data_IF_642291929063
#
_entry.id   IF_642291929063
#
_cell.length_a   1.000
_cell.length_b   1.000
_cell.length_c   1.000
_cell.angle_alpha   90.00
_cell.angle_beta   90.00
_cell.angle_gamma   90.00
#
_symmetry.space_group_name_H-M   'P 1'
#
loop_
_entity.id
_entity.type
_entity.pdbx_description
1 polymer ?
#
# COMPACT_ATOMS: atom_id res chain seq x y z
N UNK A 1 35.48 -59.15 -12.62
CA UNK A 1 34.39 -58.44 -11.62
C UNK A 1 34.21 -57.65 -12.05
N UNK A 2 33.09 -56.81 -13.04
CA UNK A 2 33.17 -55.47 -13.22
C UNK A 2 33.09 -55.09 -12.15
N UNK A 3 33.42 -53.75 -11.41
CA UNK A 3 32.89 -52.55 -10.79
C UNK A 3 32.29 -52.19 -11.27
N UNK A 4 30.44 -51.83 -10.95
CA UNK A 4 29.93 -50.25 -10.91
C UNK A 4 30.35 -49.59 -10.29
N UNK A 5 30.55 -48.20 -10.58
CA UNK A 5 30.50 -46.97 -10.07
C UNK A 5 29.07 -46.00 -10.19
N UNK A 6 28.54 -46.10 -9.16
CA UNK A 6 27.09 -45.54 -8.83
C UNK A 6 27.47 -43.88 -8.99
N UNK A 7 27.48 -43.47 -9.91
CA UNK A 7 26.76 -42.02 -10.11
C UNK A 7 25.81 -41.80 -9.67
N UNK A 8 25.92 -40.80 -8.38
CA UNK A 8 24.38 -40.24 -7.80
C UNK A 8 24.16 -38.59 -8.30
N UNK A 9 22.82 -38.34 -9.21
CA UNK A 9 22.87 -37.38 -9.96
C UNK A 9 22.00 -36.47 -8.73
N UNK A 10 22.53 -35.46 -7.81
CA UNK A 10 21.93 -34.78 -7.40
C UNK A 10 21.11 -33.57 -8.17
N UNK A 11 20.08 -34.28 -8.53
CA UNK A 11 18.93 -33.12 -8.84
C UNK A 11 18.45 -32.00 -7.73
N UNK A 12 18.75 -30.74 -8.42
CA UNK A 12 18.59 -29.55 -7.32
C UNK A 12 16.96 -29.48 -7.24
N UNK A 13 16.32 -29.37 -6.50
CA UNK A 13 14.73 -29.04 -6.66
C UNK A 13 15.26 -27.28 -6.47
N UNK A 14 14.07 -27.26 -7.89
CA UNK A 14 14.16 -25.65 -8.36
C UNK A 14 12.86 -25.48 -7.63
N UNK A 15 12.84 -24.60 -6.21
CA UNK A 15 11.57 -24.34 -5.40
C UNK A 15 11.55 -23.33 -6.53
N UNK A 16 10.63 -23.09 -7.43
CA UNK A 16 9.89 -21.82 -7.31
C UNK A 16 9.26 -21.08 -6.85
N UNK A 17 9.72 -19.94 -6.25
CA UNK A 17 8.98 -19.02 -5.43
C UNK A 17 7.32 -18.73 -5.81
N UNK A 18 6.48 -19.17 -5.27
CA UNK A 18 5.65 -18.98 -5.55
C UNK A 18 5.12 -17.70 -5.01
N UNK A 19 4.53 -16.59 -6.31
CA UNK A 19 4.25 -15.19 -5.89
C UNK A 19 3.45 -15.18 -4.85
N UNK A 20 3.92 -14.66 -3.69
CA UNK A 20 2.90 -14.23 -2.34
C UNK A 20 1.84 -13.66 -3.24
N UNK A 21 0.14 -13.78 -2.91
CA UNK A 21 -0.33 -13.19 -3.52
C UNK A 21 -0.61 -11.94 -2.18
N UNK A 22 -0.11 -10.80 -3.19
CA UNK A 22 -0.10 -9.30 -2.49
C UNK A 22 -1.55 -8.84 -2.93
N UNK A 23 -1.55 -7.77 -2.33
CA UNK A 23 -3.10 -7.15 -2.00
C UNK A 23 -3.29 -6.10 -3.53
N UNK A 24 -3.67 -6.28 -4.58
CA UNK A 24 -4.18 -5.78 -5.43
C UNK A 24 -5.53 -5.07 -5.37
N UNK A 25 -5.38 -3.30 -4.74
CA UNK A 25 -5.93 -2.51 -4.93
C UNK A 25 -6.38 -2.19 -6.35
N UNK A 26 -7.18 -1.73 -6.98
CA UNK A 26 -7.51 -1.14 -8.13
C UNK A 26 -6.12 0.09 -8.34
N UNK A 27 -6.15 0.36 -9.83
CA UNK A 27 -5.46 1.71 -10.39
C UNK A 27 -4.08 1.31 -10.04
N UNK A 28 -3.16 0.34 -9.67
CA UNK A 28 -1.72 0.31 -9.69
C UNK A 28 -1.27 0.38 -11.41
N UNK A 29 -0.83 1.64 -11.78
CA UNK A 29 -0.50 1.86 -13.30
C UNK A 29 0.26 1.05 -13.74
N UNK A 30 0.94 0.59 -15.11
CA UNK A 30 1.79 -0.01 -15.62
C UNK A 30 3.39 0.98 -14.95
N UNK A 31 4.19 0.10 -14.82
CA UNK A 31 5.65 0.82 -14.93
C UNK A 31 5.79 2.24 -15.51
N UNK A 32 5.89 1.76 -17.39
CA UNK A 32 6.05 3.08 -17.53
C UNK A 32 5.04 4.30 -17.66
N UNK A 33 4.32 3.89 -17.08
CA UNK A 33 3.54 5.20 -17.03
C UNK A 33 3.27 5.50 -15.21
N UNK A 34 3.87 5.02 -14.04
CA UNK A 34 3.92 5.59 -13.36
C UNK A 34 5.42 6.31 -13.69
N UNK A 35 6.21 5.87 -13.76
CA UNK A 35 7.41 6.67 -14.74
C UNK A 35 7.09 7.89 -15.30
N UNK A 36 6.20 7.73 -16.29
CA UNK A 36 5.52 9.17 -16.46
C UNK A 36 4.90 10.17 -15.59
N UNK A 37 4.33 9.61 -14.70
CA UNK A 37 3.42 10.19 -13.99
C UNK A 37 4.31 11.09 -12.82
N UNK A 38 5.74 10.21 -12.17
CA UNK A 38 6.42 10.57 -11.50
C UNK A 38 7.54 11.33 -12.43
N UNK A 39 7.64 11.52 -13.19
CA UNK A 39 8.70 12.80 -14.33
C UNK A 39 7.59 14.16 -13.92
N UNK A 40 6.15 13.75 -14.48
CA UNK A 40 5.33 15.04 -13.84
C UNK A 40 4.11 15.51 -12.58
N UNK A 41 4.78 14.77 -11.66
CA UNK A 41 5.00 15.09 -10.63
C UNK A 41 5.56 17.01 -10.47
N UNK A 42 5.24 17.35 -9.26
CA UNK A 42 5.18 18.75 -9.11
C UNK A 42 6.54 18.54 -7.83
N UNK A 43 7.62 18.75 -8.08
CA UNK A 43 8.63 18.92 -6.75
C UNK A 43 8.87 20.04 -6.19
N UNK A 44 8.41 20.20 -4.42
CA UNK A 44 8.47 21.27 -3.48
C UNK A 44 8.83 20.93 -2.40
N UNK A 45 9.44 21.72 -1.17
CA UNK A 45 9.47 21.83 0.03
C UNK A 45 8.39 21.14 0.32
N UNK A 46 7.88 20.31 1.70
CA UNK A 46 7.33 19.84 2.10
C UNK A 46 6.16 21.14 2.58
N UNK A 47 4.83 21.54 2.77
CA UNK A 47 4.30 22.53 3.36
C UNK A 47 4.49 22.18 5.15
N UNK A 48 3.61 23.49 5.98
CA UNK A 48 3.61 23.20 7.06
C UNK A 48 2.60 22.34 7.29
N UNK A 49 2.94 22.04 8.56
CA UNK A 49 1.92 20.85 9.33
C UNK A 49 0.40 21.53 10.03
N UNK A 50 1.10 22.64 10.35
CA UNK A 50 0.09 23.95 10.66
C UNK A 50 -1.34 23.53 10.21
N UNK A 51 -2.14 23.55 11.90
CA UNK A 51 -3.61 23.33 11.58
C UNK A 51 -3.75 21.77 11.04
N UNK A 52 -3.33 20.75 11.09
CA UNK A 52 -3.44 19.31 10.30
C UNK A 52 -4.35 19.11 11.62
N UNK A 53 -5.01 18.56 11.54
CA UNK A 53 -5.66 17.64 12.69
C UNK A 53 -6.33 16.47 11.63
N UNK A 54 -6.23 15.07 11.88
CA UNK A 54 -6.33 13.92 11.51
C UNK A 54 -8.23 14.11 11.00
N UNK A 55 -9.08 13.97 12.15
CA UNK A 55 -10.31 14.69 11.92
C UNK A 55 -10.80 15.45 10.62
N UNK A 56 -10.02 16.37 10.25
CA UNK A 56 -10.26 17.07 9.03
C UNK A 56 -10.51 15.96 7.69
N UNK A 57 -10.18 14.59 8.06
CA UNK A 57 -10.48 13.55 6.85
C UNK A 57 -11.18 12.64 7.18
N UNK A 58 -12.47 12.92 6.84
CA UNK A 58 -13.68 12.04 7.76
C UNK A 58 -13.33 10.64 7.23
N UNK A 59 -13.27 9.85 8.40
CA UNK A 59 -13.31 8.15 7.79
C UNK A 59 -14.21 7.94 9.32
N UNK A 60 -14.93 6.86 8.85
CA UNK A 60 -14.94 5.36 7.27
C UNK A 60 -16.34 5.71 6.58
N UNK A 61 -16.29 6.21 5.78
CA UNK A 61 -17.68 6.43 5.06
C UNK A 61 -18.00 4.48 4.78
N UNK A 62 -19.51 4.49 4.46
CA UNK A 62 -20.05 3.25 3.27
C UNK A 62 -19.63 3.40 2.64
N UNK A 63 -19.27 2.71 1.78
CA UNK A 63 -18.24 1.78 0.04
C UNK A 63 -19.96 1.44 0.06
N UNK A 64 -20.56 0.14 0.11
CA UNK A 64 -21.19 -1.24 -0.59
C UNK A 64 -21.63 -1.51 0.67
N UNK A 65 -23.19 -1.27 0.03
CA UNK A 65 -24.16 -2.26 1.07
C UNK A 65 -24.06 -1.76 2.46
N UNK A 66 -23.63 -2.71 3.62
CA UNK A 66 -23.41 -2.35 5.32
C UNK A 66 -21.56 -1.80 5.19
N UNK A 67 -20.86 -2.34 4.29
CA UNK A 67 -19.41 -2.38 4.41
C UNK A 67 -18.92 -1.17 4.44
N UNK A 68 -18.72 -0.17 5.70
CA UNK A 68 -17.22 0.36 5.51
C UNK A 68 -16.47 0.86 4.98
N UNK A 69 -15.39 1.92 4.48
CA UNK A 69 -14.13 1.56 3.79
C UNK A 69 -13.22 0.91 4.49
N UNK A 70 -13.47 0.73 6.18
CA UNK A 70 -12.09 -0.51 6.60
C UNK A 70 -12.94 -1.96 5.95
N UNK A 71 -14.09 -2.30 6.48
CA UNK A 71 -14.50 -3.63 6.26
C UNK A 71 -14.51 -3.95 4.41
N UNK A 72 -14.74 -2.89 3.54
CA UNK A 72 -14.68 -3.14 2.34
C UNK A 72 -13.10 -3.13 1.64
N UNK A 73 -12.16 -2.61 2.48
CA UNK A 73 -10.60 -3.05 2.26
C UNK A 73 -10.04 -4.26 2.82
N UNK A 74 -10.48 -4.66 3.59
CA UNK A 74 -10.40 -6.12 4.43
C UNK A 74 -11.23 -7.15 3.52
N UNK A 75 -12.58 -6.76 3.25
CA UNK A 75 -12.97 -8.11 2.13
C UNK A 75 -12.20 -8.08 1.17
N UNK A 76 -11.42 -7.16 0.76
CA UNK A 76 -11.19 -7.10 -0.91
C UNK A 76 -9.95 -7.74 -1.00
N UNK A 77 -8.94 -7.53 0.07
CA UNK A 77 -7.71 -7.49 0.13
C UNK A 77 -7.14 -9.17 0.79
N UNK A 78 -7.88 -9.87 1.64
CA UNK A 78 -7.79 -11.13 2.34
C UNK A 78 -8.86 -12.19 0.94
N UNK A 79 -8.11 -13.31 1.44
CA UNK A 79 -8.91 -14.48 0.83
C UNK A 79 -9.86 -15.50 1.58
N UNK A 80 -10.78 -15.86 1.14
CA UNK A 80 -11.79 -16.79 2.01
C UNK A 80 -12.54 -15.65 3.09
N UNK A 81 -12.72 -14.63 3.06
CA UNK A 81 -13.34 -13.44 3.97
C UNK A 81 -14.68 -14.21 4.44
N UNK A 82 -14.76 -13.99 5.33
CA UNK A 82 -16.69 -14.16 5.81
C UNK A 82 -16.77 -13.13 6.72
N UNK A 83 -17.80 -12.10 6.14
CA UNK A 83 -18.22 -11.36 7.38
C UNK A 83 -19.72 -11.49 7.57
N UNK A 84 -20.06 -11.24 8.57
CA UNK A 84 -21.31 -10.79 9.62
C UNK A 84 -22.49 -9.74 8.90
N UNK A 85 -23.88 -9.34 9.34
CA UNK A 85 -24.52 -8.51 8.49
C UNK A 85 -24.20 -7.29 8.77
N UNK A 86 -23.36 -6.74 9.30
CA UNK A 86 -23.03 -5.62 9.58
C UNK A 86 -21.40 -4.98 8.58
N UNK A 87 -21.15 -6.67 7.88
CA UNK A 87 -19.79 -6.62 7.33
C UNK A 87 -18.57 -6.45 7.55
N UNK A 88 -18.51 -6.64 9.28
CA UNK A 88 -17.59 -6.77 10.12
C UNK A 88 -16.83 -8.33 9.34
N UNK A 89 -15.66 -8.36 9.39
CA UNK A 89 -14.59 -9.63 8.82
C UNK A 89 -14.32 -10.86 10.42
N UNK A 90 -15.06 -11.82 10.19
CA UNK A 90 -15.32 -12.46 11.33
C UNK A 90 -13.65 -13.78 11.16
N UNK A 91 -13.82 -13.58 9.79
CA UNK A 91 -12.89 -15.07 9.29
C UNK A 91 -11.84 -14.51 7.97
N UNK A 92 -11.17 -14.93 7.67
CA UNK A 92 -10.10 -14.97 6.37
C UNK A 92 -8.70 -14.99 6.69
N UNK A 93 -8.36 -14.93 5.90
CA UNK A 93 -6.29 -15.33 5.52
C UNK A 93 -5.67 -13.92 4.61
N UNK A 94 -5.07 -12.78 5.03
CA UNK A 94 -4.45 -11.77 4.61
C UNK A 94 -3.14 -12.15 4.89
N UNK A 95 -2.35 -11.54 3.68
CA UNK A 95 -1.07 -11.60 3.89
C UNK A 95 -0.73 -10.18 3.61
N UNK A 96 0.00 -9.21 4.62
CA UNK A 96 0.85 -8.29 4.37
C UNK A 96 1.57 -7.88 3.54
N UNK A 97 1.67 -7.11 2.48
CA UNK A 97 2.45 -6.64 1.72
C UNK A 97 3.97 -6.17 1.97
N UNK A 98 3.73 -5.43 3.34
CA UNK A 98 5.00 -4.85 3.60
C UNK A 98 6.17 -5.63 4.50
N UNK A 99 5.76 -6.85 4.86
CA UNK A 99 6.56 -7.75 5.73
C UNK A 99 6.51 -9.78 5.04
N UNK A 100 5.26 -9.53 3.97
CA UNK A 100 5.22 -10.86 3.88
C UNK A 100 4.53 -11.60 4.84
N UNK A 101 4.22 -11.47 5.93
CA UNK A 101 3.55 -11.80 7.20
C UNK A 101 1.85 -12.36 6.77
N UNK A 102 1.44 -13.44 7.32
CA UNK A 102 0.10 -13.85 7.31
C UNK A 102 -0.79 -13.64 8.35
N UNK A 103 -1.46 -13.24 8.34
CA UNK A 103 -2.87 -13.21 9.49
C UNK A 103 -4.05 -13.61 9.14
N UNK A 104 -4.78 -14.05 10.49
CA UNK A 104 -6.66 -14.21 10.56
C UNK A 104 -7.03 -13.67 11.12
N UNK A 105 -6.28 -12.67 12.05
CA UNK A 105 -7.71 -11.79 12.61
C UNK A 105 -7.78 -10.34 12.37
N UNK A 106 -8.56 -10.10 11.55
CA UNK A 106 -8.61 -9.21 11.38
C UNK A 106 -8.53 -7.16 12.25
N UNK A 107 -7.98 -7.82 13.44
CA UNK A 107 -7.51 -7.17 14.61
C UNK A 107 -5.93 -7.20 14.56
N UNK A 108 -5.10 -8.01 13.43
CA UNK A 108 -3.99 -7.65 13.65
C UNK A 108 -3.43 -7.07 12.32
N UNK A 109 -4.58 -6.73 11.75
CA UNK A 109 -4.62 -5.51 10.64
C UNK A 109 -5.03 -4.35 10.48
N UNK A 110 -4.27 -3.14 10.08
CA UNK A 110 -4.68 -2.07 9.84
C UNK A 110 -5.02 -2.03 8.28
N UNK A 111 -5.96 -0.87 7.87
CA UNK A 111 -5.61 -0.57 6.57
C UNK A 111 -5.38 0.85 6.68
N UNK A 112 -3.81 1.05 6.13
CA UNK A 112 -2.91 1.99 5.51
C UNK A 112 -3.51 2.57 4.38
N UNK A 113 -3.58 4.29 5.04
CA UNK A 113 -3.43 5.44 3.82
C UNK A 113 -1.64 5.47 3.16
N UNK A 114 -1.97 4.54 2.47
CA UNK A 114 -0.13 4.28 1.32
C UNK A 114 0.37 5.60 1.55
N UNK A 115 -0.23 6.90 0.96
CA UNK A 115 0.33 8.45 1.50
C UNK A 115 -0.41 8.92 2.32
N UNK A 116 0.24 9.02 3.69
CA UNK A 116 -0.22 8.98 4.95
C UNK A 116 -1.47 10.78 4.35
N UNK A 117 -2.46 10.60 5.91
CA UNK A 117 -3.09 11.71 5.53
C UNK A 117 -2.72 13.42 6.33
N UNK A 118 -1.43 12.85 7.14
CA UNK A 118 -0.51 14.00 7.20
C UNK A 118 0.79 14.73 6.11
N UNK A 119 1.08 13.27 5.37
CA UNK A 119 1.77 13.49 3.87
C UNK A 119 0.93 14.29 3.22
N UNK A 120 -0.49 14.10 3.14
CA UNK A 120 -0.92 14.81 1.68
C UNK A 120 -1.45 16.05 2.40
N UNK A 121 -1.27 16.63 3.83
CA UNK A 121 -1.65 18.06 4.15
C UNK A 121 -0.90 18.67 3.63
N UNK A 122 0.70 18.29 3.95
CA UNK A 122 1.79 18.86 3.67
C UNK A 122 2.37 19.03 2.22
N UNK A 123 1.31 18.08 1.37
CA UNK A 123 1.80 18.16 0.15
C UNK A 123 0.70 18.64 -1.02
N UNK A 124 -0.67 19.28 -0.24
CA UNK A 124 -1.27 19.78 -1.16
C UNK A 124 -3.00 19.93 -0.20
N UNK A 125 -3.09 19.17 0.33
CA UNK A 125 -4.36 18.58 0.94
C UNK A 125 -4.90 20.17 2.25
N UNK A 126 -4.01 20.51 2.92
CA UNK A 126 -4.45 21.89 3.55
C UNK A 126 -5.42 22.51 2.62
N UNK A 127 -5.24 23.08 1.48
CA UNK A 127 -6.16 23.84 0.58
C UNK A 127 -7.51 22.91 0.44
N UNK A 128 -7.69 21.90 0.88
CA UNK A 128 -8.90 21.36 0.25
C UNK A 128 -10.04 21.58 1.24
N UNK A 129 -11.21 21.42 0.28
CA UNK A 129 -12.61 21.45 0.89
C UNK A 129 -12.16 19.93 2.07
N UNK A 130 -13.32 19.79 2.78
CA UNK A 130 -13.52 18.69 3.55
C UNK A 130 -14.29 17.54 3.12
N UNK A 131 -14.95 17.80 2.00
CA UNK A 131 -15.38 16.74 1.05
C UNK A 131 -14.17 16.37 0.62
N UNK A 132 -13.15 16.70 -0.27
CA UNK A 132 -12.31 16.14 -1.05
C UNK A 132 -10.99 15.72 0.41
N UNK A 133 -10.83 16.11 1.05
CA UNK A 133 -9.96 14.93 2.09
C UNK A 133 -11.40 13.86 2.72
N UNK A 134 -12.16 13.84 2.63
CA UNK A 134 -12.92 12.93 2.94
C UNK A 134 -13.01 11.91 1.63
N UNK A 135 -13.03 12.31 0.22
CA UNK A 135 -13.08 11.13 -0.63
C UNK A 135 -11.68 10.69 -0.99
N UNK A 136 -10.55 11.33 0.15
CA UNK A 136 -9.11 10.89 -0.39
C UNK A 136 -9.26 10.14 0.77
N UNK A 137 -9.30 10.48 2.06
CA UNK A 137 -9.43 9.33 3.03
C UNK A 137 -10.20 7.97 2.82
N UNK A 138 -11.08 8.09 1.86
CA UNK A 138 -12.13 6.82 1.86
C UNK A 138 -11.79 6.19 0.33
N UNK A 139 -10.74 6.29 -0.73
CA UNK A 139 -10.38 6.11 -2.08
C UNK A 139 -10.17 4.70 -2.30
N UNK A 140 -11.12 3.67 -3.01
CA UNK A 140 -11.21 2.09 -3.05
C UNK A 140 -10.85 2.27 -4.61
N UNK A 141 -10.89 3.65 -5.12
CA UNK A 141 -10.89 3.09 -6.75
C UNK A 141 -9.52 3.30 -7.12
N UNK A 142 -8.43 3.96 -6.34
CA UNK A 142 -6.95 3.81 -6.79
C UNK A 142 -6.27 3.65 -5.64
N UNK A 143 -5.32 3.02 -5.58
CA UNK A 143 -3.92 2.40 -4.57
C UNK A 143 -3.96 3.05 -3.20
N UNK A 144 -4.89 3.76 -2.40
CA UNK A 144 -5.07 5.08 -1.49
C UNK A 144 -4.95 3.84 -0.01
N UNK A 145 -5.62 2.56 -0.16
CA UNK A 145 -6.00 2.01 0.85
C UNK A 145 -5.75 0.70 0.87
N UNK A 146 -4.74 -0.33 1.66
CA UNK A 146 -3.96 -1.63 1.40
C UNK A 146 -4.88 -2.23 3.27
N UNK A 147 -4.86 -3.05 3.02
CA UNK A 147 -4.66 -3.86 4.63
C UNK A 147 -3.07 -4.59 4.61
N UNK A 148 -2.67 -4.17 5.98
CA UNK A 148 -1.27 -4.37 6.39
C UNK A 148 -0.94 -4.53 7.82
N UNK A 149 -0.05 -5.36 8.04
CA UNK A 149 0.58 -5.57 9.37
C UNK A 149 0.00 -4.52 10.30
N UNK A 150 -0.55 -4.34 11.20
CA UNK A 150 -0.90 -3.58 12.75
C UNK A 150 0.63 -2.78 13.12
N UNK A 151 1.72 -3.42 13.78
CA UNK A 151 2.54 -2.86 14.10
C UNK A 151 3.72 -2.03 12.93
N UNK A 152 3.79 -2.72 11.71
CA UNK A 152 4.33 -2.50 10.67
C UNK A 152 3.78 -0.92 10.21
N UNK A 153 2.31 -0.84 10.45
CA UNK A 153 1.84 0.05 9.67
C UNK A 153 2.39 1.43 11.15
N UNK A 154 2.23 1.01 11.96
CA UNK A 154 2.26 1.82 13.38
C UNK A 154 3.75 2.65 13.24
N UNK A 155 4.69 2.06 13.00
CA UNK A 155 6.24 1.95 12.75
C UNK A 155 6.88 2.80 10.83
N UNK A 156 5.88 2.73 10.05
CA UNK A 156 5.56 3.32 9.15
C UNK A 156 5.24 5.32 9.46
N UNK A 157 3.79 4.96 10.42
CA UNK A 157 2.83 6.60 10.76
C UNK A 157 2.71 7.67 9.44
N UNK A 158 3.18 8.57 9.78
CA UNK A 158 3.29 9.64 8.86
C UNK A 158 4.59 9.65 7.52
N UNK A 159 5.58 8.79 7.88
CA UNK A 159 6.62 8.62 7.10
C UNK A 159 6.58 8.38 5.41
N UNK A 160 7.18 9.47 4.24
CA UNK A 160 7.14 8.70 3.17
C UNK A 160 8.21 8.23 2.67
N UNK A 161 8.23 7.67 1.34
CA UNK A 161 9.27 6.99 0.83
C UNK A 161 11.01 6.72 1.32
N UNK A 162 10.92 8.07 1.64
CA UNK A 162 12.33 8.61 1.97
C UNK A 162 12.96 8.13 3.21
N UNK A 163 11.82 7.89 4.41
CA UNK A 163 12.20 7.72 5.59
C UNK A 163 11.67 6.29 5.81
N UNK A 164 10.70 5.87 5.45
CA UNK A 164 9.85 4.54 5.81
C UNK A 164 10.00 3.66 4.08
N UNK A 165 10.08 2.17 4.12
CA UNK A 165 10.16 1.67 3.32
C UNK A 165 9.46 -0.04 3.85
N UNK A 166 8.55 -0.56 2.98
CA UNK A 166 8.18 -1.92 3.28
C UNK A 166 9.41 -3.06 3.65
N UNK A 167 9.54 -3.50 4.82
CA UNK A 167 10.87 -4.69 4.84
C UNK A 167 10.52 -5.31 3.67
N UNK A 168 9.49 -5.83 3.10
CA UNK A 168 9.79 -6.92 2.01
C UNK A 168 10.12 -5.67 0.38
N UNK A 169 11.26 -6.39 0.58
CA UNK A 169 11.86 -5.31 -0.70
C UNK A 169 11.13 -5.97 -2.17
N UNK A 170 11.20 -7.18 -2.47
CA UNK A 170 9.94 -7.52 -3.67
C UNK A 170 8.93 -6.47 -3.50
N UNK A 171 8.53 -5.77 -2.58
CA UNK A 171 7.45 -5.29 -2.62
C UNK A 171 7.24 -3.29 -3.20
N UNK A 172 8.58 -3.46 -3.36
CA UNK A 172 9.33 -1.84 -3.32
C UNK A 172 8.52 -1.10 -4.76
N UNK A 173 8.62 -1.94 -5.53
CA UNK A 173 8.24 -1.41 -7.30
C UNK A 173 6.87 -1.19 -7.45
N UNK A 174 5.79 -2.17 -6.85
CA UNK A 174 4.14 -1.93 -6.37
C UNK A 174 3.82 -0.61 -5.55
N UNK A 175 4.75 -0.64 -4.20
CA UNK A 175 4.40 0.80 -3.63
C UNK A 175 4.53 1.56 -4.17
N UNK A 176 5.81 2.20 -4.75
CA UNK A 176 6.55 3.30 -5.44
C UNK A 176 5.10 3.48 -6.84
N UNK A 177 4.91 2.76 -7.04
CA UNK A 177 3.41 2.70 -8.14
C UNK A 177 2.35 3.20 -7.96
N UNK A 178 2.56 2.66 -6.38
CA UNK A 178 0.89 2.74 -5.76
C UNK A 178 1.22 4.82 -5.47
N UNK A 179 2.41 4.85 -4.73
CA UNK A 179 2.71 5.95 -4.49
C UNK A 179 2.28 7.26 -5.23
N UNK A 180 3.24 7.22 -5.92
CA UNK A 180 3.46 7.57 -7.53
C UNK A 180 1.86 8.02 -7.98
N UNK A 181 0.84 6.87 -8.10
CA UNK A 181 -0.01 7.31 -8.75
C UNK A 181 -1.34 7.73 -7.75
N UNK A 182 -1.20 7.33 -6.42
CA UNK A 182 -2.08 8.72 -5.67
C UNK A 182 -1.75 9.90 -5.72
N UNK A 183 -0.33 10.41 -5.39
CA UNK A 183 0.25 11.50 -5.66
C UNK A 183 -0.40 12.58 -6.67
N UNK A 184 0.09 11.47 -7.85
CA UNK A 184 -0.07 12.22 -9.25
C UNK A 184 -2.29 12.07 -9.44
N UNK A 185 -2.97 11.61 -9.15
CA UNK A 185 -4.61 11.75 -9.12
C UNK A 185 -4.94 12.76 -8.19
N UNK A 186 -4.40 13.00 -7.54
CA UNK A 186 -4.69 14.06 -6.43
C UNK A 186 -4.13 15.47 -6.55
N UNK A 187 -3.12 15.30 -7.10
CA UNK A 187 -1.93 16.63 -7.88
C UNK A 187 -1.01 17.09 -6.22
N UNK A 188 -0.93 16.18 -6.05
CA UNK A 188 -0.38 16.25 -4.24
C UNK A 188 1.31 16.46 -4.51
N UNK A 189 1.98 17.22 -4.23
CA UNK A 189 3.26 17.61 -4.74
C UNK A 189 4.49 16.33 -3.90
N UNK A 190 5.68 16.37 -4.53
CA UNK A 190 6.75 15.32 -3.53
C UNK A 190 7.66 16.10 -3.56
N UNK A 191 8.20 16.28 -2.34
CA UNK A 191 9.99 16.32 -1.72
C UNK A 191 10.86 15.97 -2.81
N UNK A 192 12.19 16.63 -3.34
CA UNK A 192 13.02 16.17 -3.88
C UNK A 192 13.56 14.79 -3.16
N UNK A 193 13.12 14.78 -1.79
CA UNK A 193 13.98 13.32 -1.47
C UNK A 193 12.65 12.10 -1.78
N UNK A 194 11.81 12.35 -1.36
CA UNK A 194 10.56 11.71 -1.76
C UNK A 194 10.60 11.05 -3.42
N UNK A 195 10.90 12.20 -4.25
CA UNK A 195 10.97 11.71 -5.43
C UNK A 195 12.37 11.13 -5.59
N UNK A 196 13.40 11.03 -5.16
CA UNK A 196 14.93 10.55 -5.27
C UNK A 196 14.74 8.99 -4.65
N UNK A 197 13.46 9.30 -3.57
CA UNK A 197 13.34 7.07 -3.27
C UNK A 197 12.29 6.62 -4.02
N UNK A 198 11.58 7.02 -4.47
CA UNK A 198 10.21 6.64 -5.49
C UNK A 198 11.15 6.63 -6.91
N UNK A 199 12.48 7.04 -7.35
CA UNK A 199 12.64 6.38 -8.40
C UNK A 199 13.45 5.20 -7.99
N UNK A 200 14.09 5.29 -7.15
CA UNK A 200 15.32 4.12 -6.56
C UNK A 200 14.29 2.55 -6.20
N UNK A 201 12.91 2.76 -5.64
CA UNK A 201 12.47 1.84 -5.63
C UNK A 201 11.50 1.27 -6.94
N UNK A 202 11.11 2.58 -7.71
CA UNK A 202 11.01 1.82 -9.43
C UNK A 202 11.25 1.29 -9.91
N UNK A 203 13.19 1.85 -10.03
CA UNK A 203 13.85 0.84 -10.56
C UNK A 203 14.17 -0.63 -9.93
N UNK A 204 13.54 -1.07 -9.28
CA UNK A 204 13.38 -2.29 -9.22
C UNK A 204 12.28 -3.23 -9.58
N UNK A 205 11.35 -2.61 -10.53
CA UNK A 205 10.79 -3.07 -11.86
C UNK A 205 11.62 -3.49 -12.33
#
# INVERSE_FOLDING_TARGET
MFSILLLVALQGLLVHAVPLPEPTPPGIPATTTAKTELAALTVKTAGSQDGYDRDLFPTWNTISGTCNTREYVLKRDGTNVVVNSACTATSGTWVSPYDGATWTAASDLDIDHLVPLSNAWKSGASAWTTAQRQAFANDVTNPQLLAVTDNVNESKGDSGPEDWKPSLTSYWCTYAKMWIKVKYTYSLTVTSAEKSALTTMIATC
#
